data_IF_231068151664
#
_entry.id   IF_231068151664
#
_cell.length_a   1.000
_cell.length_b   1.000
_cell.length_c   1.000
_cell.angle_alpha   90.00
_cell.angle_beta   90.00
_cell.angle_gamma   90.00
#
_symmetry.space_group_name_H-M   'P 1'
#
loop_
_entity.id
_entity.type
_entity.pdbx_description
1 polymer ?
#
# COMPACT_ATOMS: atom_id res chain seq x y z
N UNK A 1 6.51 3.25 12.23
CA UNK A 1 8.03 2.39 11.59
C UNK A 1 8.73 2.16 10.50
N UNK A 2 7.55 1.57 9.94
CA UNK A 2 7.59 1.26 8.42
C UNK A 2 7.52 2.33 7.26
N UNK A 3 7.11 2.77 7.63
CA UNK A 3 6.51 3.96 6.85
C UNK A 3 7.61 5.01 6.89
N UNK A 4 8.40 5.51 8.38
CA UNK A 4 9.51 6.14 8.63
C UNK A 4 10.48 5.39 7.79
N UNK A 5 10.88 4.13 8.24
CA UNK A 5 11.89 3.49 7.75
C UNK A 5 12.25 3.72 6.03
N UNK A 6 10.91 3.34 5.28
CA UNK A 6 10.36 3.65 4.03
C UNK A 6 11.05 4.91 3.46
N UNK A 7 10.83 6.44 4.06
CA UNK A 7 11.11 7.37 3.94
C UNK A 7 12.80 7.60 4.03
N UNK A 8 13.25 7.27 4.44
CA UNK A 8 14.71 7.37 5.22
C UNK A 8 15.31 6.38 4.04
N UNK A 9 15.27 5.16 3.69
CA UNK A 9 15.51 4.41 2.92
C UNK A 9 15.62 5.06 1.26
N UNK A 10 14.75 5.38 1.09
CA UNK A 10 14.45 6.17 -0.08
C UNK A 10 14.78 7.78 -0.18
N UNK A 11 15.12 8.32 0.75
CA UNK A 11 15.86 8.83 0.43
C UNK A 11 17.82 9.13 0.51
N UNK A 12 17.75 8.20 1.32
CA UNK A 12 19.47 7.72 1.09
C UNK A 12 19.82 7.09 -0.38
N UNK A 13 18.70 6.36 -0.91
CA UNK A 13 18.91 5.69 -2.23
C UNK A 13 19.02 6.98 -3.33
N UNK A 14 18.14 7.53 -3.30
CA UNK A 14 18.04 8.45 -4.73
C UNK A 14 18.01 9.67 -4.05
N UNK A 15 18.64 10.73 -2.96
CA UNK A 15 18.74 11.58 -2.57
C UNK A 15 17.47 12.50 -2.98
N UNK A 16 16.56 11.68 -2.85
CA UNK A 16 14.92 12.61 -3.05
C UNK A 16 13.89 12.30 -1.85
N UNK A 17 13.37 13.43 -1.59
CA UNK A 17 12.34 13.34 -0.20
C UNK A 17 10.94 12.51 -1.23
N UNK A 18 10.80 11.45 -0.74
CA UNK A 18 9.15 10.43 -0.96
C UNK A 18 8.16 11.50 -1.16
N UNK A 19 8.04 12.50 -0.09
CA UNK A 19 7.12 12.95 0.04
C UNK A 19 6.99 14.37 -1.14
N UNK A 20 7.92 14.61 -1.77
CA UNK A 20 8.54 15.69 -2.88
C UNK A 20 8.31 15.13 -3.61
N UNK A 21 8.14 13.21 -4.19
CA UNK A 21 8.07 12.38 -5.42
C UNK A 21 6.54 12.31 -5.92
N UNK A 22 5.92 12.75 -5.19
CA UNK A 22 4.28 12.22 -4.91
C UNK A 22 4.15 11.05 -4.59
N UNK A 23 3.11 10.67 -4.99
CA UNK A 23 2.49 9.56 -3.71
C UNK A 23 2.63 7.93 -4.29
N UNK A 24 3.09 7.80 -5.70
CA UNK A 24 3.48 7.01 -6.91
C UNK A 24 4.62 5.61 -5.54
N UNK A 25 5.33 6.81 -5.38
CA UNK A 25 6.70 5.64 -4.74
C UNK A 25 6.16 5.20 -3.76
N UNK A 26 5.44 5.06 -2.43
CA UNK A 26 4.43 4.61 -1.60
C UNK A 26 3.57 3.57 -2.42
N UNK A 27 2.87 4.05 -3.30
CA UNK A 27 2.21 2.71 -3.92
C UNK A 27 2.14 1.94 -4.64
N UNK A 28 3.97 1.95 -5.40
CA UNK A 28 4.76 1.27 -5.81
C UNK A 28 5.29 -0.33 -4.68
N UNK A 29 5.87 0.24 -3.65
CA UNK A 29 6.03 -0.58 -2.37
C UNK A 29 4.54 -1.36 -2.47
N UNK A 30 3.58 -0.58 -1.67
CA UNK A 30 2.36 -1.72 -1.86
C UNK A 30 1.86 -2.86 -2.65
N UNK A 31 2.00 -2.48 -4.20
CA UNK A 31 2.17 -3.10 -5.40
C UNK A 31 3.16 -4.22 -4.72
N UNK A 32 4.21 -4.18 -4.40
CA UNK A 32 5.75 -4.80 -3.94
C UNK A 32 4.99 -5.54 -2.64
N UNK A 33 4.31 -5.20 -2.07
CA UNK A 33 4.18 -6.13 -0.73
C UNK A 33 3.23 -6.82 -0.86
N UNK A 34 2.05 -6.53 -2.24
CA UNK A 34 1.12 -7.22 -2.15
C UNK A 34 1.37 -8.31 -3.14
N UNK A 35 2.46 -7.88 -4.19
CA UNK A 35 3.13 -9.52 -4.70
C UNK A 35 3.93 -10.48 -4.16
N UNK A 36 4.72 -10.01 -3.36
CA UNK A 36 5.57 -10.93 -2.11
C UNK A 36 4.68 -11.34 -1.13
N UNK A 37 3.20 -10.89 -1.12
CA UNK A 37 2.11 -11.74 0.09
C UNK A 37 1.79 -12.52 -0.84
N UNK A 38 1.37 -12.24 -2.01
CA UNK A 38 0.80 -13.36 -2.81
C UNK A 38 1.54 -14.53 -2.95
N UNK A 39 3.15 -14.45 -3.47
CA UNK A 39 3.64 -15.51 -3.94
C UNK A 39 4.01 -16.10 -2.87
N UNK A 40 4.22 -16.19 -1.72
CA UNK A 40 3.89 -16.44 -0.36
C UNK A 40 3.60 -17.61 0.15
N UNK A 41 1.74 -16.71 -0.34
CA UNK A 41 0.31 -17.45 0.46
C UNK A 41 -0.04 -18.83 -0.89
N UNK A 42 0.59 -18.47 -1.98
CA UNK A 42 0.92 -19.27 -3.19
C UNK A 42 1.48 -20.65 -2.90
N UNK A 43 2.75 -20.20 -2.77
CA UNK A 43 3.46 -20.95 -2.30
C UNK A 43 4.28 -21.40 -3.68
N UNK A 44 4.09 -20.67 -4.95
CA UNK A 44 4.86 -20.67 -6.17
C UNK A 44 4.70 -19.36 -6.80
N UNK A 45 5.53 -18.95 -7.66
CA UNK A 45 5.36 -18.62 -8.63
C UNK A 45 5.37 -18.12 -10.06
N UNK A 46 3.80 -18.68 -10.34
CA UNK A 46 3.48 -19.09 -11.50
C UNK A 46 2.30 -18.16 -11.53
N UNK A 47 1.87 -17.83 -12.61
CA UNK A 47 0.71 -16.48 -12.63
C UNK A 47 -0.58 -16.86 -12.49
N UNK A 48 -1.01 -18.15 -12.90
CA UNK A 48 -2.09 -18.66 -12.23
C UNK A 48 -2.03 -18.48 -10.68
N UNK A 49 -0.86 -18.84 -10.35
CA UNK A 49 -1.78 -19.10 -8.59
C UNK A 49 -1.03 -17.77 -7.89
N UNK A 50 -0.26 -16.96 -8.38
CA UNK A 50 0.04 -15.80 -8.38
C UNK A 50 -1.43 -14.74 -8.32
N UNK A 51 -2.39 -14.88 -9.18
CA UNK A 51 -3.66 -14.82 -9.41
C UNK A 51 -4.70 -15.07 -8.54
N UNK A 52 -4.74 -16.54 -8.09
CA UNK A 52 -5.47 -16.88 -6.80
C UNK A 52 -5.72 -16.35 -6.11
N UNK A 53 -4.48 -16.36 -5.26
CA UNK A 53 -3.77 -15.50 -3.70
C UNK A 53 -4.51 -14.30 -4.11
N UNK A 54 -4.19 -13.47 -4.96
CA UNK A 54 -4.66 -11.92 -4.88
C UNK A 54 -6.03 -11.73 -5.04
N UNK A 55 -6.69 -12.48 -6.02
CA UNK A 55 -7.96 -12.66 -5.90
C UNK A 55 -8.76 -12.60 -4.48
N UNK A 56 -8.19 -13.66 -3.51
CA UNK A 56 -8.09 -13.73 -2.42
C UNK A 56 -7.86 -12.77 -1.05
N UNK A 57 -6.72 -12.07 -1.53
CA UNK A 57 -6.32 -11.12 -0.26
C UNK A 57 -7.43 -10.59 0.61
N UNK A 58 -6.49 -10.68 1.67
CA UNK A 58 -7.42 -10.25 2.37
C UNK A 58 -6.68 -9.53 3.52
N UNK A 59 -7.11 -8.46 3.97
CA UNK A 59 -6.15 -7.28 5.15
C UNK A 59 -4.56 -7.75 5.40
N UNK A 60 -4.33 -7.65 3.99
CA UNK A 60 -2.50 -7.97 3.64
C UNK A 60 -2.51 -6.23 4.14
N UNK A 61 -0.29 -6.56 4.80
CA UNK A 61 -0.52 -5.40 5.52
C UNK A 61 0.53 -4.95 4.39
N UNK A 62 0.78 -4.02 4.21
CA UNK A 62 1.19 -3.09 2.96
C UNK A 62 1.60 -1.52 3.41
N UNK A 63 2.91 -0.96 3.06
CA UNK A 63 3.52 0.44 3.29
C UNK A 63 2.55 1.23 4.01
N UNK A 64 1.39 1.66 3.11
CA UNK A 64 0.70 2.69 3.14
C UNK A 64 -0.76 2.68 4.40
N UNK A 65 -1.28 1.29 3.59
CA UNK A 65 -2.63 0.49 4.38
C UNK A 65 -2.47 -0.60 4.17
N UNK A 66 -3.36 -0.99 5.35
CA UNK A 66 -3.65 -2.26 5.06
C UNK A 66 -4.80 -2.70 3.88
N UNK A 67 -4.21 -3.55 2.62
CA UNK A 67 -5.31 -3.65 1.89
C UNK A 67 -6.10 -5.05 1.06
N UNK A 68 -7.32 -5.26 0.76
CA UNK A 68 -8.10 -6.47 0.53
C UNK A 68 -8.33 -6.15 -0.90
N UNK A 69 -8.67 -7.13 -1.61
CA UNK A 69 -9.17 -7.42 -2.94
C UNK A 69 -10.16 -7.54 -3.11
N UNK A 70 -10.97 -6.72 -3.81
CA UNK A 70 -12.21 -7.65 -4.36
C UNK A 70 -12.32 -8.33 -5.26
N UNK A 71 -12.64 -9.88 -5.32
CA UNK A 71 -12.54 -10.77 -6.22
C UNK A 71 -13.16 -10.57 -7.37
N UNK A 72 -14.40 -9.68 -7.27
CA UNK A 72 -15.35 -9.98 -8.86
C UNK A 72 -15.01 -8.52 -9.42
N UNK A 73 -14.23 -7.58 -9.04
CA UNK A 73 -13.73 -6.54 -9.80
C UNK A 73 -12.19 -6.01 -9.66
N UNK A 74 -11.43 -7.08 -8.89
CA UNK A 74 -9.73 -6.84 -8.73
C UNK A 74 -9.96 -5.22 -7.90
N UNK A 75 -10.57 -4.40 -7.82
CA UNK A 75 -10.13 -3.33 -7.15
C UNK A 75 -9.68 -3.40 -5.84
N UNK A 76 -8.61 -2.95 -5.27
CA UNK A 76 -8.16 -2.58 -3.83
C UNK A 76 -8.65 -1.86 -2.98
N UNK A 77 -9.38 -2.92 -1.30
CA UNK A 77 -10.14 -1.82 -0.71
C UNK A 77 -8.67 -1.75 0.50
N UNK A 78 -9.03 -0.49 0.55
CA UNK A 78 -7.72 0.34 1.50
C UNK A 78 -8.41 1.12 2.29
N UNK A 79 -7.83 1.58 3.07
CA UNK A 79 -7.63 2.61 4.43
C UNK A 79 -7.99 4.54 3.76
N UNK A 80 -8.83 4.86 3.67
CA UNK A 80 -8.48 6.48 3.41
C UNK A 80 -8.26 6.99 4.76
N UNK A 81 -7.27 8.06 4.86
CA UNK A 81 -6.63 9.26 5.40
C UNK A 81 -7.64 10.15 4.70
N UNK A 82 -8.23 11.00 6.00
CA UNK A 82 -9.09 12.37 5.72
C UNK A 82 -8.42 13.38 6.21
N UNK A 83 -7.73 14.42 5.23
CA UNK A 83 -7.05 15.69 5.54
C UNK A 83 -7.61 16.78 5.31
N UNK A 84 -7.23 17.91 6.51
CA UNK A 84 -7.78 19.20 6.28
C UNK A 84 -6.74 20.00 5.85
N UNK A 85 -7.03 21.65 4.90
CA UNK A 85 -5.70 21.91 5.01
C UNK A 85 -5.98 23.24 5.96
N UNK A 86 -5.01 23.47 6.96
CA UNK A 86 -4.88 24.23 8.12
C UNK A 86 -3.80 24.93 7.77
N UNK A 87 -4.00 26.56 7.47
CA UNK A 87 -2.64 27.13 7.10
C UNK A 87 -1.99 26.79 5.72
N UNK A 88 -1.14 26.41 6.46
CA UNK A 88 -0.13 25.85 5.27
C UNK A 88 0.09 24.08 5.53
N UNK A 89 -0.36 23.74 6.06
CA UNK A 89 -0.37 22.22 6.70
C UNK A 89 -1.61 21.23 5.96
N UNK A 90 -1.41 20.06 5.97
CA UNK A 90 -2.49 19.01 5.66
C UNK A 90 -2.12 18.26 7.07
N UNK A 91 -3.59 18.22 7.79
CA UNK A 91 -3.62 18.12 9.05
C UNK A 91 -4.35 16.91 8.92
N UNK A 92 -4.46 15.38 9.49
CA UNK A 92 -5.35 14.27 9.54
C UNK A 92 -6.32 14.36 10.76
N UNK A 93 -7.45 14.47 10.13
CA UNK A 93 -9.11 14.45 10.48
C UNK A 93 -9.45 13.51 10.95
N UNK A 94 -9.55 12.64 10.17
CA UNK A 94 -10.34 11.03 10.30
C UNK A 94 -9.63 10.13 9.30
N UNK A 95 -10.00 8.74 9.42
CA UNK A 95 -9.44 7.92 8.85
C UNK A 95 -10.67 6.84 7.79
N UNK A 96 -10.78 6.44 7.25
CA UNK A 96 -11.67 5.64 6.70
C UNK A 96 -11.20 4.47 6.29
N UNK A 97 -12.49 3.06 6.78
CA UNK A 97 -11.65 1.74 6.16
C UNK A 97 -12.75 0.93 5.38
N UNK A 98 -12.00 0.55 4.20
CA UNK A 98 -13.10 -0.10 3.20
C UNK A 98 -12.66 -1.63 3.49
N UNK A 99 -12.20 -1.88 4.26
CA UNK A 99 -12.20 -2.94 4.52
C UNK A 99 -12.99 -3.74 5.45
N UNK A 100 -13.41 -3.62 6.12
CA UNK A 100 -15.08 -3.58 7.07
C UNK A 100 -16.09 -4.23 6.15
#
# INVERSE_FOLDING_TARGET
PELQSFKEAFKERWDLDPDGAGTDSYLAHDCFDLLKWSIEKAGEATPEKIREAMENATEVPCLTSVISIDPETHNPLRNATIYQVQGDEFVKIDEYSLND
#
